data_IF_472540314460
#
_entry.id   IF_472540314460
#
_cell.length_a   1.000
_cell.length_b   1.000
_cell.length_c   1.000
_cell.angle_alpha   90.00
_cell.angle_beta   90.00
_cell.angle_gamma   90.00
#
_symmetry.space_group_name_H-M   'P 1'
#
loop_
_entity.id
_entity.type
_entity.pdbx_description
1 polymer ?
#
# COMPACT_ATOMS: atom_id res chain seq x y z
N UNK A 1 -10.53 -38.42 45.61
CA UNK A 1 -10.07 -36.62 45.34
C UNK A 1 -9.02 -36.81 43.94
N UNK A 2 -9.85 -36.74 42.53
CA UNK A 2 -9.12 -36.64 41.57
C UNK A 2 -9.53 -35.72 40.91
N UNK A 3 -9.08 -34.30 40.85
CA UNK A 3 -9.65 -33.01 40.42
C UNK A 3 -9.08 -33.02 39.17
N UNK A 4 -9.89 -33.66 37.92
CA UNK A 4 -9.53 -34.01 36.34
C UNK A 4 -9.91 -32.62 36.02
N UNK A 5 -8.93 -31.00 35.92
CA UNK A 5 -9.55 -30.15 35.12
C UNK A 5 -9.99 -30.48 33.93
N UNK A 6 -11.39 -29.64 33.27
CA UNK A 6 -11.73 -30.33 32.28
C UNK A 6 -10.74 -29.11 30.68
N UNK A 7 -10.48 -30.32 29.96
CA UNK A 7 -10.12 -30.43 28.87
C UNK A 7 -11.13 -28.97 28.14
N UNK A 8 -10.31 -27.93 28.10
CA UNK A 8 -11.30 -26.60 27.45
C UNK A 8 -11.24 -27.38 25.95
N UNK A 9 -12.80 -27.72 25.96
CA UNK A 9 -13.40 -27.93 24.68
C UNK A 9 -12.96 -27.38 23.09
N UNK A 10 -12.45 -28.10 22.40
CA UNK A 10 -11.55 -27.64 20.82
C UNK A 10 -12.82 -26.81 20.46
N UNK A 11 -12.65 -25.98 20.25
CA UNK A 11 -13.71 -25.10 19.48
C UNK A 11 -13.35 -25.13 17.33
N UNK A 12 -14.49 -25.78 17.20
CA UNK A 12 -14.34 -25.59 15.32
C UNK A 12 -14.56 -24.58 14.80
N UNK A 13 -14.49 -24.50 13.39
CA UNK A 13 -14.94 -23.32 12.44
C UNK A 13 -16.20 -23.48 12.16
N UNK A 14 -16.35 -25.16 11.58
CA UNK A 14 -17.63 -25.60 11.73
C UNK A 14 -17.69 -26.97 12.54
N UNK A 15 -18.73 -26.77 13.79
CA UNK A 15 -18.79 -27.75 14.77
C UNK A 15 -19.04 -29.22 14.37
N UNK A 16 -19.81 -29.33 13.21
CA UNK A 16 -20.63 -30.81 12.82
C UNK A 16 -20.03 -31.47 11.21
N UNK A 17 -18.72 -30.79 11.20
CA UNK A 17 -18.16 -30.71 9.96
C UNK A 17 -16.88 -31.74 10.06
N UNK A 18 -16.41 -33.16 9.59
CA UNK A 18 -15.38 -33.88 9.58
C UNK A 18 -14.63 -32.75 8.86
N UNK A 19 -13.37 -32.65 9.54
CA UNK A 19 -11.56 -32.11 8.98
C UNK A 19 -12.42 -30.10 8.87
N UNK A 20 -12.90 -29.66 9.82
CA UNK A 20 -12.96 -28.21 10.34
C UNK A 20 -11.78 -28.14 11.02
N UNK A 21 -11.25 -26.58 10.39
CA UNK A 21 -10.02 -25.91 11.04
C UNK A 21 -10.36 -25.83 12.99
N UNK A 22 -9.60 -25.70 13.41
CA UNK A 22 -9.79 -25.55 15.00
C UNK A 22 -9.44 -23.62 14.43
N UNK A 23 -10.48 -23.13 15.47
CA UNK A 23 -10.83 -22.05 16.19
C UNK A 23 -10.28 -21.45 17.27
N UNK A 24 -9.44 -20.58 17.08
CA UNK A 24 -8.61 -19.81 18.54
C UNK A 24 -9.51 -19.54 19.35
N UNK A 25 -9.92 -19.28 20.60
CA UNK A 25 -10.62 -18.89 21.31
C UNK A 25 -10.77 -17.38 21.80
N UNK A 26 -10.62 -16.09 21.44
CA UNK A 26 -10.65 -15.08 21.44
C UNK A 26 -11.39 -14.56 22.72
N UNK A 27 -11.35 -13.62 24.12
CA UNK A 27 -12.49 -13.32 24.80
C UNK A 27 -12.93 -12.70 24.20
N UNK A 28 -14.18 -12.50 24.09
CA UNK A 28 -15.49 -11.37 24.32
C UNK A 28 -14.83 -9.73 23.74
N UNK A 29 -14.24 -9.46 24.92
CA UNK A 29 -13.82 -8.18 24.74
C UNK A 29 -11.93 -8.03 23.50
N UNK A 30 -11.90 -9.11 23.44
CA UNK A 30 -10.11 -9.05 22.30
C UNK A 30 -11.11 -8.94 20.91
N UNK A 31 -11.97 -9.74 20.76
CA UNK A 31 -12.55 -10.25 19.44
C UNK A 31 -13.26 -8.38 19.17
N UNK A 32 -13.54 -7.78 20.15
CA UNK A 32 -14.37 -6.78 20.12
C UNK A 32 -13.74 -5.63 19.64
N UNK A 33 -12.43 -5.48 20.54
CA UNK A 33 -11.08 -4.91 20.47
C UNK A 33 -10.23 -4.72 18.80
N UNK A 34 -10.23 -6.55 18.36
CA UNK A 34 -9.98 -6.46 17.17
C UNK A 34 -10.49 -5.73 15.46
N UNK A 35 -11.98 -6.38 15.74
CA UNK A 35 -13.18 -5.67 15.11
C UNK A 35 -12.93 -4.57 14.79
N UNK A 36 -12.78 -3.63 16.05
CA UNK A 36 -12.72 -1.88 15.82
C UNK A 36 -11.17 -1.96 15.10
N UNK A 37 -10.20 -2.64 15.49
CA UNK A 37 -8.48 -1.57 15.33
C UNK A 37 -8.29 -2.16 13.93
N UNK A 38 -8.80 -3.38 13.28
CA UNK A 38 -8.87 -3.65 11.59
C UNK A 38 -10.03 -3.08 10.96
N UNK A 39 -10.88 -2.71 11.44
CA UNK A 39 -12.45 -2.52 10.64
C UNK A 39 -12.13 -0.71 10.61
N UNK A 40 -11.37 -0.36 11.73
CA UNK A 40 -10.87 1.02 11.48
C UNK A 40 -10.27 1.48 10.55
N UNK A 41 -9.02 0.29 10.47
CA UNK A 41 -8.10 0.44 8.96
C UNK A 41 -8.72 0.29 7.69
N UNK A 42 -9.44 -0.22 7.58
CA UNK A 42 -10.52 -0.69 6.72
C UNK A 42 -11.07 0.12 6.06
N UNK A 43 -12.23 0.92 6.95
CA UNK A 43 -12.68 2.18 6.49
C UNK A 43 -12.34 3.33 6.43
N UNK A 44 -10.70 3.52 7.20
CA UNK A 44 -9.92 4.65 6.13
C UNK A 44 -9.39 4.34 5.06
N UNK A 45 -8.92 3.36 5.18
CA UNK A 45 -8.13 2.87 3.83
C UNK A 45 -9.66 2.68 2.48
N UNK A 46 -10.41 2.53 2.37
CA UNK A 46 -11.76 2.92 1.76
C UNK A 46 -12.37 4.00 1.36
N UNK A 47 -12.39 5.40 2.65
CA UNK A 47 -13.24 6.37 2.15
C UNK A 47 -12.04 7.46 2.17
N UNK A 48 -10.54 6.94 2.91
CA UNK A 48 -9.72 8.01 2.70
C UNK A 48 -9.15 7.69 1.57
N UNK A 49 -8.64 6.94 0.60
CA UNK A 49 -8.87 6.78 -0.94
C UNK A 49 -9.14 6.95 -1.72
N UNK A 50 -10.69 6.86 -1.52
CA UNK A 50 -11.93 7.76 -2.45
C UNK A 50 -11.53 9.39 -2.04
N UNK A 51 -11.45 9.57 -1.08
CA UNK A 51 -11.45 10.97 -1.51
C UNK A 51 -10.12 11.71 -1.73
N UNK A 52 -8.62 10.79 -1.89
CA UNK A 52 -8.13 11.27 -2.34
C UNK A 52 -8.44 10.81 -4.45
N UNK A 53 -8.90 9.94 -5.03
CA UNK A 53 -8.99 9.93 -6.11
C UNK A 53 -9.96 11.00 -6.72
N UNK A 54 -11.49 11.12 -5.90
CA UNK A 54 -12.32 12.56 -5.75
C UNK A 54 -11.36 13.62 -6.07
N UNK A 55 -11.08 13.94 -4.97
CA UNK A 55 -10.17 15.10 -5.19
C UNK A 55 -9.61 15.60 -6.72
N UNK A 56 -8.38 14.54 -7.08
CA UNK A 56 -7.32 14.95 -8.23
C UNK A 56 -8.24 14.19 -9.55
N UNK A 57 -9.08 13.54 -9.41
CA UNK A 57 -9.83 13.48 -10.50
C UNK A 57 -10.94 14.64 -10.96
N UNK A 58 -11.47 15.65 -9.43
CA UNK A 58 -12.33 16.50 -10.08
C UNK A 58 -12.06 18.20 -10.04
N UNK A 59 -10.79 18.25 -9.60
CA UNK A 59 -10.59 19.48 -9.92
C UNK A 59 -9.27 19.31 -10.81
N UNK A 60 -9.64 20.17 -11.65
CA UNK A 60 -8.41 20.40 -13.34
C UNK A 60 -7.48 20.98 -13.00
N UNK A 61 -7.04 21.53 -11.74
CA UNK A 61 -5.47 21.98 -11.42
C UNK A 61 -4.93 21.06 -10.98
N UNK A 62 -5.43 19.53 -10.36
CA UNK A 62 -4.52 18.60 -10.27
C UNK A 62 -3.94 18.02 -10.84
N UNK A 63 -4.51 18.18 -12.72
CA UNK A 63 -4.19 17.16 -13.46
C UNK A 63 -2.71 16.96 -14.05
N UNK A 64 -1.86 16.68 -12.71
CA UNK A 64 -0.62 16.37 -13.68
C UNK A 64 -0.38 14.78 -13.64
N UNK A 65 0.66 14.78 -14.53
CA UNK A 65 1.10 13.29 -14.62
C UNK A 65 1.78 12.47 -13.60
N UNK A 66 1.98 13.34 -12.43
CA UNK A 66 2.04 12.70 -10.63
C UNK A 66 1.03 11.94 -10.03
N UNK A 67 0.01 13.37 -10.35
CA UNK A 67 -1.24 13.09 -9.52
C UNK A 67 -2.06 11.91 -10.22
N UNK A 68 -1.85 11.86 -11.51
CA UNK A 68 -2.96 10.43 -12.08
C UNK A 68 -1.96 9.29 -11.42
N UNK A 69 -1.10 9.36 -11.21
CA UNK A 69 -0.41 7.78 -10.67
C UNK A 69 -0.58 7.73 -8.78
N UNK A 70 -0.88 8.84 -7.98
CA UNK A 70 -1.16 8.87 -6.76
C UNK A 70 -2.53 8.58 -7.24
N UNK A 71 -3.51 9.20 -8.01
CA UNK A 71 -5.01 8.90 -7.66
C UNK A 71 -4.57 6.98 -8.49
N UNK A 72 -4.15 6.70 -9.24
CA UNK A 72 -3.92 4.99 -9.34
C UNK A 72 -3.49 4.11 -8.34
N UNK A 73 -2.91 5.25 -7.60
CA UNK A 73 -2.63 4.45 -6.50
C UNK A 73 -3.36 3.96 -5.28
N UNK A 74 -3.87 5.15 -5.11
CA UNK A 74 -5.40 5.21 -4.62
C UNK A 74 -6.39 4.58 -4.74
N UNK A 75 -6.98 3.73 -6.17
CA UNK A 75 -7.53 3.13 -6.33
C UNK A 75 -7.04 2.01 -6.33
N UNK A 76 -5.78 1.57 -6.31
CA UNK A 76 -5.37 0.14 -5.61
C UNK A 76 -5.52 -0.41 -4.14
N UNK A 77 -5.22 1.13 -3.22
CA UNK A 77 -5.69 1.01 -2.15
C UNK A 77 -6.86 1.01 -2.03
N UNK A 78 -7.71 1.69 -2.01
CA UNK A 78 -9.13 1.42 -2.51
C UNK A 78 -9.18 0.19 -2.24
N UNK A 79 -9.10 -0.31 -3.57
CA UNK A 79 -9.54 -1.75 -3.49
C UNK A 79 -9.02 -2.96 -2.68
N UNK A 80 -7.96 -2.87 -2.10
CA UNK A 80 -7.32 -3.25 -1.02
C UNK A 80 -8.18 -3.38 0.01
N UNK A 81 -8.80 -2.14 0.41
CA UNK A 81 -9.50 -1.70 1.19
C UNK A 81 -10.83 -2.51 1.23
N UNK A 82 -11.69 -2.40 0.47
CA UNK A 82 -12.95 -2.79 -0.42
C UNK A 82 -12.89 -4.76 0.04
N UNK A 83 -12.05 -5.11 -0.59
CA UNK A 83 -11.77 -6.82 -1.05
C UNK A 83 -10.94 -7.56 -0.28
N UNK A 84 -9.95 -6.92 0.48
CA UNK A 84 -9.04 -7.64 1.14
C UNK A 84 -9.44 -7.46 2.26
N UNK A 85 -9.43 -5.96 2.64
CA UNK A 85 -9.00 -5.79 4.59
C UNK A 85 -10.50 -6.50 5.29
N UNK A 86 -11.52 -6.56 4.43
CA UNK A 86 -13.00 -6.88 5.55
C UNK A 86 -13.31 -8.29 5.77
N UNK A 87 -12.26 -9.22 4.45
CA UNK A 87 -12.19 -10.81 4.40
C UNK A 87 -11.38 -10.68 5.84
N UNK A 88 -10.31 -10.73 5.11
CA UNK A 88 -8.98 -10.88 6.26
C UNK A 88 -8.99 -10.48 7.68
N UNK A 89 -9.71 -9.51 7.72
CA UNK A 89 -10.83 -8.78 9.42
C UNK A 89 -11.18 -10.57 10.08
N UNK A 90 -12.39 -10.90 9.47
CA UNK A 90 -13.12 -11.94 9.68
C UNK A 90 -12.21 -13.52 9.78
N UNK A 91 -10.88 -13.69 8.85
CA UNK A 91 -10.13 -14.60 9.04
C UNK A 91 -9.10 -14.26 10.34
N UNK A 92 -8.47 -12.79 10.81
CA UNK A 92 -7.87 -12.86 11.60
C UNK A 92 -8.85 -13.06 13.34
N UNK A 93 -9.95 -12.39 13.56
CA UNK A 93 -10.49 -12.33 14.30
C UNK A 93 -11.33 -13.70 14.66
N UNK A 94 -11.45 -14.37 13.82
CA UNK A 94 -12.37 -15.72 13.93
C UNK A 94 -11.38 -16.47 13.76
N UNK A 95 -10.31 -16.39 13.18
CA UNK A 95 -9.31 -17.33 12.97
C UNK A 95 -10.08 -18.30 11.96
N UNK A 96 -10.75 -18.38 11.34
CA UNK A 96 -11.66 -18.80 10.07
C UNK A 96 -11.76 -18.18 9.17
N UNK A 97 -12.76 -19.18 8.09
CA UNK A 97 -12.73 -18.40 6.51
C UNK A 97 -13.55 -19.09 6.33
N UNK A 98 -14.96 -18.26 6.63
CA UNK A 98 -16.51 -18.74 5.79
C UNK A 98 -17.17 -18.56 4.54
N UNK A 99 -15.83 -17.74 3.67
CA UNK A 99 -16.59 -17.29 2.17
C UNK A 99 -16.02 -18.85 0.81
N UNK A 100 -15.77 -19.54 1.98
CA UNK A 100 -15.20 -20.84 0.34
C UNK A 100 -13.69 -20.80 0.15
N UNK A 101 -13.24 -21.97 -0.55
CA UNK A 101 -11.98 -22.48 -0.89
C UNK A 101 -11.63 -21.06 -2.22
N UNK A 102 -13.08 -21.00 -3.42
CA UNK A 102 -12.29 -20.28 -4.45
C UNK A 102 -12.70 -18.66 -3.98
N UNK A 103 -13.13 -18.18 -3.27
CA UNK A 103 -13.13 -16.85 -2.93
C UNK A 103 -11.46 -16.60 -1.99
N UNK A 104 -11.41 -17.66 -1.20
CA UNK A 104 -10.04 -17.69 -0.73
C UNK A 104 -8.94 -17.17 -1.73
N UNK A 105 -8.95 -18.36 -2.89
CA UNK A 105 -7.89 -18.22 -4.55
C UNK A 105 -7.96 -16.55 -4.40
N UNK A 106 -9.29 -15.91 -5.06
CA UNK A 106 -9.43 -15.04 -5.44
C UNK A 106 -9.16 -14.05 -4.32
N UNK A 107 -9.26 -13.83 -3.07
CA UNK A 107 -9.18 -13.22 -2.42
C UNK A 107 -7.41 -12.76 -1.86
N UNK A 108 -6.67 -13.84 -2.09
CA UNK A 108 -5.15 -14.10 -2.57
C UNK A 108 -4.41 -13.33 -3.19
N UNK A 109 -5.14 -13.66 -4.46
CA UNK A 109 -5.36 -12.97 -6.12
C UNK A 109 -5.03 -11.55 -5.60
N UNK A 110 -6.59 -11.17 -4.94
CA UNK A 110 -6.52 -9.39 -5.09
C UNK A 110 -5.53 -9.43 -4.39
N UNK A 111 -5.21 -9.92 -2.99
CA UNK A 111 -4.30 -9.17 -1.84
C UNK A 111 -2.75 -8.98 -2.77
N UNK A 112 -2.17 -10.01 -3.77
CA UNK A 112 -0.81 -10.02 -4.19
C UNK A 112 -1.42 -8.88 -5.24
N UNK A 113 -2.22 -9.31 -6.35
CA UNK A 113 -2.19 -7.76 -7.40
C UNK A 113 -2.55 -6.49 -6.75
N UNK A 114 -2.89 -6.11 -5.81
CA UNK A 114 -3.02 -4.64 -4.96
C UNK A 114 -1.95 -4.07 -4.63
N UNK A 115 -1.47 -5.02 -3.71
CA UNK A 115 -0.56 -4.72 -3.19
C UNK A 115 0.84 -4.64 -3.85
N UNK A 116 0.92 -5.18 -5.11
CA UNK A 116 2.05 -5.14 -5.93
C UNK A 116 2.05 -4.38 -6.76
N UNK A 117 0.83 -3.62 -7.18
CA UNK A 117 0.31 -2.63 -7.96
C UNK A 117 0.84 -0.99 -7.17
N UNK A 118 0.32 -1.25 -5.60
CA UNK A 118 1.11 0.19 -5.31
C UNK A 118 2.42 -0.33 -4.88
N UNK A 119 3.19 -1.24 -5.00
CA UNK A 119 4.60 -0.90 -4.87
C UNK A 119 5.20 -0.51 -5.95
N UNK A 120 4.88 -0.86 -7.04
CA UNK A 120 4.76 -0.64 -8.61
C UNK A 120 4.37 1.49 -8.69
N UNK A 121 3.63 1.43 -8.59
CA UNK A 121 3.16 3.10 -8.58
C UNK A 121 3.98 4.21 -7.65
N UNK A 122 3.90 3.31 -6.36
CA UNK A 122 5.26 3.92 -5.83
C UNK A 122 6.81 4.01 -6.13
N UNK A 123 7.39 2.96 -6.96
CA UNK A 123 8.36 2.96 -7.49
C UNK A 123 8.28 4.00 -8.82
N UNK A 124 7.09 4.02 -9.33
CA UNK A 124 7.03 5.13 -10.96
C UNK A 124 7.31 6.60 -10.10
N UNK A 125 6.50 7.14 -8.91
CA UNK A 125 6.17 8.30 -8.15
C UNK A 125 7.85 8.56 -8.21
N UNK A 126 8.59 7.31 -7.44
CA UNK A 126 9.72 7.66 -6.96
C UNK A 126 11.15 8.11 -8.23
N UNK A 127 10.57 7.27 -9.11
CA UNK A 127 11.95 8.03 -10.45
C UNK A 127 11.16 9.08 -10.83
N UNK A 128 9.58 9.65 -10.55
CA UNK A 128 8.99 10.79 -11.58
C UNK A 128 9.99 11.79 -10.90
N UNK A 129 9.68 11.79 -9.35
CA UNK A 129 10.17 12.88 -8.25
C UNK A 129 11.67 13.15 -8.36
N UNK A 130 12.55 12.17 -8.71
CA UNK A 130 13.72 12.28 -8.93
C UNK A 130 14.19 12.79 -10.41
N UNK A 131 13.64 12.90 -11.76
CA UNK A 131 13.70 13.54 -12.64
C UNK A 131 13.02 14.78 -12.49
N UNK A 132 12.22 14.77 -11.86
CA UNK A 132 11.70 16.12 -11.51
C UNK A 132 12.75 17.39 -10.93
N UNK A 133 13.10 16.72 -9.44
CA UNK A 133 14.27 17.22 -8.07
C UNK A 133 15.67 17.15 -8.85
N UNK A 134 15.96 16.34 -10.11
CA UNK A 134 17.44 16.44 -10.71
C UNK A 134 17.48 17.17 -11.90
N UNK A 135 16.75 16.96 -12.48
CA UNK A 135 16.09 17.86 -13.86
C UNK A 135 15.28 18.38 -14.51
N UNK A 136 14.78 19.73 -13.92
CA UNK A 136 13.49 20.66 -13.50
C UNK A 136 13.41 21.18 -14.41
N UNK A 137 14.30 21.90 -15.63
CA UNK A 137 13.97 22.08 -16.88
C UNK A 137 13.61 21.15 -17.76
N UNK A 138 14.39 19.78 -17.74
CA UNK A 138 14.27 18.93 -19.17
C UNK A 138 12.46 18.00 -18.61
N UNK A 139 12.45 18.01 -17.26
CA UNK A 139 11.29 17.33 -16.59
C UNK A 139 10.38 17.32 -17.39
N UNK A 140 9.80 18.57 -17.93
CA UNK A 140 8.33 18.73 -18.38
C UNK A 140 8.45 17.99 -19.66
N UNK A 141 9.69 17.71 -20.65
CA UNK A 141 9.53 16.72 -21.74
C UNK A 141 9.73 15.44 -21.56
N UNK A 142 10.27 15.07 -20.64
CA UNK A 142 10.57 13.61 -20.16
C UNK A 142 9.69 12.86 -19.38
N UNK A 143 8.41 13.55 -18.73
CA UNK A 143 7.62 12.69 -17.86
C UNK A 143 6.59 13.54 -18.11
N UNK A 144 5.57 12.65 -19.25
CA UNK A 144 4.43 13.53 -20.03
C UNK A 144 3.04 12.56 -19.50
N UNK A 145 2.17 13.11 -19.73
CA UNK A 145 0.80 12.60 -18.97
C UNK A 145 0.90 11.19 -20.02
N UNK A 146 1.27 10.59 -21.04
CA UNK A 146 1.25 9.33 -21.84
C UNK A 146 2.78 8.41 -21.08
N UNK A 147 3.37 8.85 -20.55
CA UNK A 147 4.34 8.17 -19.95
C UNK A 147 3.81 7.58 -18.61
N UNK A 148 2.99 9.15 -18.13
CA UNK A 148 1.83 8.34 -16.60
C UNK A 148 1.35 6.81 -16.82
N UNK A 149 0.31 7.24 -18.26
CA UNK A 149 -0.41 6.18 -18.58
C UNK A 149 0.24 4.95 -18.56
N UNK A 150 1.42 5.10 -19.47
CA UNK A 150 2.21 3.59 -19.72
C UNK A 150 2.38 3.04 -18.12
N UNK A 151 3.32 3.76 -17.49
CA UNK A 151 3.52 3.48 -15.75
C UNK A 151 2.57 3.13 -15.02
N UNK A 152 0.89 3.45 -15.37
CA UNK A 152 -0.20 2.76 -14.53
C UNK A 152 -0.50 1.52 -15.09
N UNK A 153 -0.11 1.44 -16.67
CA UNK A 153 -0.59 0.09 -17.34
C UNK A 153 -0.14 -0.62 -16.75
N UNK A 154 1.39 -0.89 -16.82
CA UNK A 154 2.22 -1.63 -16.33
C UNK A 154 1.92 -1.82 -14.83
N UNK A 155 1.73 -1.23 -13.97
CA UNK A 155 1.44 -1.40 -12.58
C UNK A 155 -0.24 -2.29 -11.93
N UNK A 156 -0.74 -2.31 -13.59
CA UNK A 156 -2.01 -2.92 -12.84
C UNK A 156 -1.65 -4.34 -13.98
N UNK A 157 -1.22 -4.40 -15.39
CA UNK A 157 -1.08 -5.26 -15.96
C UNK A 157 -0.02 -6.68 -15.42
N UNK A 158 1.02 -5.98 -15.21
CA UNK A 158 1.92 -7.19 -14.56
C UNK A 158 1.57 -7.78 -13.06
N UNK A 159 1.26 -6.65 -12.06
CA UNK A 159 0.84 -7.44 -11.12
C UNK A 159 -0.91 -8.84 -10.86
N UNK A 160 -1.37 -7.95 -11.49
CA UNK A 160 -2.83 -8.95 -11.89
C UNK A 160 -2.28 -10.50 -12.86
N UNK A 161 -0.98 -10.38 -14.18
CA UNK A 161 -1.02 -11.44 -14.43
C UNK A 161 -0.03 -12.28 -14.17
N UNK A 162 0.54 -11.52 -12.74
CA UNK A 162 1.70 -12.66 -12.35
C UNK A 162 1.10 -12.90 -11.32
N UNK A 163 0.08 -12.86 -10.30
CA UNK A 163 -0.84 -13.15 -8.93
C UNK A 163 -2.25 -14.27 -9.77
N UNK A 164 -2.52 -14.17 -10.82
CA UNK A 164 -3.65 -14.84 -11.39
C UNK A 164 -2.51 -16.24 -12.01
N UNK A 165 -1.35 -15.71 -12.73
CA UNK A 165 -0.43 -17.34 -13.10
C UNK A 165 -0.40 -17.95 -11.71
N UNK A 166 0.20 -17.49 -10.53
CA UNK A 166 0.71 -17.75 -9.65
C UNK A 166 -0.25 -18.54 -8.83
N UNK A 167 -1.23 -18.37 -8.60
CA UNK A 167 -2.31 -18.24 -7.41
C UNK A 167 -3.78 -19.03 -8.15
N UNK A 168 -3.89 -18.82 -8.75
CA UNK A 168 -5.34 -18.89 -10.01
C UNK A 168 -4.63 -20.64 -10.31
N UNK A 169 -3.57 -20.73 -10.57
CA UNK A 169 -2.99 -21.69 -11.27
C UNK A 169 -2.59 -23.15 -10.96
N UNK A 170 -2.60 -22.61 -9.48
CA UNK A 170 -1.83 -23.34 -8.37
C UNK A 170 -0.22 -23.98 -8.58
N UNK A 171 0.53 -23.15 -9.26
CA UNK A 171 1.70 -23.14 -9.34
C UNK A 171 2.93 -22.61 -8.08
N UNK A 172 1.77 -22.44 -7.21
CA UNK A 172 2.36 -21.62 -5.84
C UNK A 172 2.74 -23.14 -5.15
N UNK A 173 1.66 -24.32 -4.92
CA UNK A 173 1.99 -25.43 -4.31
C UNK A 173 2.56 -26.28 -4.83
N UNK A 174 2.95 -26.46 -6.26
CA UNK A 174 3.69 -27.03 -6.64
C UNK A 174 4.57 -27.99 -6.01
N UNK A 175 5.43 -29.16 -5.75
CA UNK A 175 6.12 -30.27 -4.96
C UNK A 175 6.00 -29.97 -3.59
N UNK A 176 4.30 -29.56 -2.71
CA UNK A 176 3.96 -29.39 -1.68
C UNK A 176 2.95 -29.52 -1.51
N UNK A 177 2.29 -30.56 -2.13
CA UNK A 177 1.09 -30.77 -2.42
C UNK A 177 0.80 -31.66 -1.02
N UNK A 178 1.43 -32.30 -0.63
CA UNK A 178 1.13 -33.08 1.11
C UNK A 178 1.25 -32.09 1.94
N UNK A 179 1.96 -31.40 2.07
CA UNK A 179 1.75 -30.10 2.95
C UNK A 179 0.68 -28.91 3.22
N UNK A 180 0.49 -28.80 2.07
CA UNK A 180 -0.87 -28.47 1.25
C UNK A 180 -1.86 -29.26 1.76
N UNK A 181 -1.93 -30.06 1.37
CA UNK A 181 -3.26 -30.84 2.07
C UNK A 181 -3.17 -31.28 3.26
N UNK A 182 -1.77 -31.66 4.17
CA UNK A 182 -2.07 -31.48 5.40
C UNK A 182 -2.70 -30.00 6.18
N UNK A 183 -2.01 -29.07 5.71
CA UNK A 183 -2.61 -27.64 6.10
C UNK A 183 -3.85 -27.54 5.80
N UNK A 184 -4.99 -27.65 4.83
CA UNK A 184 -6.00 -27.48 4.24
C UNK A 184 -6.91 -28.36 4.96
N UNK A 185 -7.73 -27.72 5.45
CA UNK A 185 -8.68 -27.53 6.46
C UNK A 185 -10.21 -27.00 6.52
N UNK A 186 -11.40 -27.43 6.46
CA UNK A 186 -12.54 -26.79 6.28
C UNK A 186 -12.70 -25.70 7.43
N UNK A 187 -13.14 -24.26 6.11
CA UNK A 187 -12.68 -23.42 7.18
C UNK A 187 -11.86 -22.26 7.37
N UNK A 188 -10.85 -22.91 6.75
CA UNK A 188 -9.23 -22.54 6.57
C UNK A 188 -9.23 -21.59 5.19
N UNK A 189 -7.83 -20.89 5.31
CA UNK A 189 -7.42 -20.23 3.96
C UNK A 189 -6.01 -19.78 4.14
N UNK A 190 -5.49 -20.42 3.71
CA UNK A 190 -3.79 -20.58 4.02
C UNK A 190 -3.67 -21.38 2.99
N UNK A 191 -2.53 -19.90 1.98
CA UNK A 191 -2.09 -20.29 0.68
C UNK A 191 -0.63 -20.99 0.72
N UNK A 192 -0.29 -21.81 0.64
CA UNK A 192 1.14 -22.60 0.81
C UNK A 192 1.93 -22.07 -0.68
N UNK A 193 3.20 -21.29 -0.16
CA UNK A 193 3.65 -20.97 -1.65
C UNK A 193 5.33 -21.74 -1.00
N UNK A 194 5.64 -22.36 -2.22
CA UNK A 194 7.21 -23.17 -2.53
C UNK A 194 8.81 -21.97 -2.03
N UNK A 195 9.23 -22.72 -2.00
CA UNK A 195 10.17 -21.72 -1.79
C UNK A 195 10.77 -20.74 -3.24
N UNK A 196 10.84 -20.86 -4.34
CA UNK A 196 10.79 -20.61 -5.78
C UNK A 196 9.89 -19.52 -5.59
N UNK A 197 8.93 -19.57 -5.36
CA UNK A 197 7.77 -18.38 -5.41
C UNK A 197 7.81 -17.37 -4.50
N UNK A 198 8.10 -18.12 -3.39
CA UNK A 198 8.67 -17.18 -2.03
C UNK A 198 9.93 -16.33 -2.63
N UNK A 199 10.72 -16.41 -2.74
CA UNK A 199 12.28 -16.43 -3.31
C UNK A 199 11.94 -15.04 -4.75
N UNK A 200 10.93 -15.50 -5.09
CA UNK A 200 10.22 -14.27 -6.64
C UNK A 200 9.87 -13.40 -6.17
N UNK A 201 9.40 -13.93 -5.09
CA UNK A 201 8.04 -12.44 -4.41
C UNK A 201 9.35 -11.60 -3.14
N UNK A 202 9.95 -12.16 -2.85
CA UNK A 202 11.35 -11.19 -2.16
C UNK A 202 11.78 -10.62 -3.17
N UNK A 203 12.30 -11.08 -3.96
CA UNK A 203 12.96 -10.38 -5.22
C UNK A 203 12.48 -9.05 -5.43
N UNK A 204 10.88 -9.57 -6.04
CA UNK A 204 9.80 -8.81 -6.40
C UNK A 204 9.39 -7.49 -5.84
N UNK A 205 9.91 -7.61 -4.55
CA UNK A 205 9.77 -7.19 -3.88
C UNK A 205 10.86 -6.04 -3.40
N UNK A 206 12.05 -6.26 -3.07
CA UNK A 206 13.29 -5.87 -2.31
C UNK A 206 13.51 -4.71 -3.65
N UNK A 207 13.64 -5.22 -4.63
CA UNK A 207 14.55 -4.87 -6.11
C UNK A 207 13.89 -3.55 -6.06
N UNK A 208 12.47 -3.14 -6.31
CA UNK A 208 12.14 -1.68 -6.47
C UNK A 208 11.90 -1.19 -5.33
N UNK A 209 12.01 -1.77 -4.10
CA UNK A 209 12.03 -0.76 -2.76
C UNK A 209 13.64 -0.39 -2.96
N UNK A 210 14.58 -1.45 -2.91
CA UNK A 210 16.18 -0.99 -2.96
C UNK A 210 15.95 0.32 -4.02
N UNK A 211 15.95 0.65 -5.29
CA UNK A 211 15.50 1.38 -6.11
C UNK A 211 15.08 2.79 -5.61
N UNK A 212 14.11 3.30 -4.93
CA UNK A 212 13.48 4.12 -3.97
C UNK A 212 14.29 4.46 -3.48
N UNK A 213 14.84 3.82 -2.13
CA UNK A 213 15.99 3.89 -1.36
C UNK A 213 16.56 4.86 -1.73
N UNK A 214 17.35 4.04 -3.09
CA UNK A 214 19.01 5.36 -4.00
C UNK A 214 18.42 6.28 -4.42
N UNK A 215 16.99 6.30 -5.05
CA UNK A 215 16.40 7.35 -5.68
C UNK A 215 16.13 8.74 -4.65
N UNK A 216 15.30 8.07 -3.44
CA UNK A 216 15.44 9.33 -1.97
C UNK A 216 16.83 9.79 -1.83
N UNK A 217 17.67 9.07 -1.29
CA UNK A 217 18.78 9.16 -1.13
C UNK A 217 19.02 10.19 -1.86
N UNK A 218 19.49 9.99 -3.49
CA UNK A 218 20.08 10.82 -4.86
C UNK A 218 19.07 12.53 -4.33
N UNK A 219 18.18 12.34 -4.17
CA UNK A 219 16.62 13.44 -3.97
C UNK A 219 17.65 14.10 -3.06
N UNK A 220 17.73 13.64 -1.55
CA UNK A 220 17.87 14.03 -0.79
C UNK A 220 19.46 14.86 -0.49
N UNK A 221 20.16 14.42 -1.29
CA UNK A 221 21.71 14.43 -0.83
C UNK A 221 21.87 16.14 -2.28
N UNK A 222 20.87 16.00 -3.60
CA UNK A 222 20.59 16.91 -4.44
C UNK A 222 20.34 17.96 -3.88
N UNK A 223 18.94 18.06 -2.85
CA UNK A 223 18.49 19.16 -2.55
C UNK A 223 19.41 19.54 -1.25
N UNK A 224 20.01 18.98 -0.44
CA UNK A 224 21.21 19.66 0.51
C UNK A 224 21.85 20.68 -0.42
N UNK A 225 22.70 19.79 -1.33
CA UNK A 225 23.65 20.75 -2.26
C UNK A 225 23.42 21.97 -2.88
N UNK A 226 21.80 22.05 -3.14
CA UNK A 226 21.02 23.21 -3.59
C UNK A 226 20.59 23.99 -2.42
N UNK A 227 19.94 23.31 -1.62
CA UNK A 227 20.08 24.52 -0.32
C UNK A 227 21.37 25.20 0.39
N UNK A 228 22.48 24.63 0.22
CA UNK A 228 23.69 25.21 0.29
C UNK A 228 24.24 26.14 -0.48
N UNK A 229 23.90 26.08 -1.87
CA UNK A 229 24.21 26.71 -2.91
C UNK A 229 23.48 28.20 -2.56
N UNK A 230 22.35 28.18 -2.53
CA UNK A 230 21.48 29.38 -2.47
C UNK A 230 22.06 30.38 -1.35
N UNK A 231 22.08 29.64 0.04
CA UNK A 231 22.64 29.95 1.16
C UNK A 231 23.76 31.05 1.17
N UNK A 232 25.08 30.34 0.51
CA UNK A 232 26.17 30.88 -0.24
C UNK A 232 25.92 31.89 -0.82
N UNK A 233 24.86 31.94 -1.79
CA UNK A 233 24.70 32.87 -3.09
C UNK A 233 23.61 34.07 -2.47
N UNK A 234 23.54 33.63 -1.34
CA UNK A 234 22.37 35.40 -0.35
C UNK A 234 22.72 36.77 -0.52
N UNK A 235 23.51 37.31 -1.62
CA UNK A 235 24.38 38.54 -1.34
C UNK A 235 24.60 39.33 -3.08
N UNK A 236 23.98 38.16 -4.01
CA UNK A 236 24.18 38.79 -5.24
C UNK A 236 22.88 38.75 -6.17
N UNK A 237 22.48 39.90 -6.54
CA UNK A 237 21.67 40.79 -7.56
C UNK A 237 21.26 39.33 -8.53
N UNK A 238 19.95 38.52 -7.67
CA UNK A 238 19.33 37.64 -8.98
C UNK A 238 18.49 37.77 -9.85
N UNK A 239 18.98 37.12 -11.00
CA UNK A 239 18.41 37.27 -12.46
C UNK A 239 17.26 36.87 -12.30
N UNK A 240 15.84 37.21 -12.70
CA UNK A 240 14.23 36.63 -13.15
C UNK A 240 14.52 35.55 -13.23
N UNK A 241 14.97 35.04 -13.82
CA UNK A 241 15.24 33.63 -14.89
C UNK A 241 15.82 32.57 -13.11
N UNK A 242 16.54 32.92 -12.45
CA UNK A 242 17.55 32.17 -11.48
C UNK A 242 16.22 32.20 -9.99
N UNK A 243 15.93 32.93 -9.77
CA UNK A 243 14.27 32.95 -8.64
C UNK A 243 13.52 32.48 -9.06
N UNK A 244 12.89 32.21 -10.55
CA UNK A 244 12.46 31.33 -11.16
C UNK A 244 12.53 29.54 -10.61
N UNK A 245 13.94 29.54 -11.36
CA UNK A 245 14.57 28.40 -10.41
C UNK A 245 14.51 28.02 -9.59
N UNK A 246 15.02 28.81 -8.34
CA UNK A 246 15.42 28.42 -7.17
C UNK A 246 13.71 28.43 -6.61
N UNK A 247 12.55 28.90 -7.02
CA UNK A 247 11.35 28.56 -6.54
C UNK A 247 10.57 27.24 -6.64
N UNK A 248 10.70 27.11 -8.26
CA UNK A 248 10.79 25.92 -8.44
C UNK A 248 11.28 24.35 -7.62
N UNK A 249 12.30 24.46 -7.64
CA UNK A 249 13.60 23.48 -6.72
C UNK A 249 13.09 23.76 -5.50
N UNK A 250 12.31 24.65 -5.05
CA UNK A 250 12.29 24.62 -3.58
C UNK A 250 10.71 23.71 -3.45
N UNK A 251 9.95 23.77 -4.21
CA UNK A 251 8.66 23.19 -4.35
C UNK A 251 8.76 21.81 -4.70
N UNK A 252 9.62 21.52 -5.47
CA UNK A 252 9.58 19.79 -5.74
C UNK A 252 10.29 19.58 -4.97
N UNK A 253 11.35 19.55 -3.69
CA UNK A 253 11.98 19.68 -2.47
C UNK A 253 11.29 18.87 -1.64
N UNK A 254 9.99 20.00 -0.95
CA UNK A 254 9.32 19.73 0.11
C UNK A 254 7.90 18.35 -0.33
N UNK A 255 7.52 18.65 -2.04
CA UNK A 255 7.33 17.64 -2.14
C UNK A 255 7.97 16.18 -2.45
N UNK A 256 9.52 15.98 -2.79
CA UNK A 256 9.76 14.92 -2.62
C UNK A 256 10.26 14.75 -1.05
N UNK A 257 10.61 15.48 -0.18
CA UNK A 257 10.26 15.13 1.10
C UNK A 257 9.36 14.02 1.52
N UNK A 258 8.14 14.82 1.31
CA UNK A 258 6.94 14.07 1.60
C UNK A 258 6.80 12.39 1.33
N UNK A 259 6.95 12.55 -0.04
CA UNK A 259 7.08 11.27 -0.45
C UNK A 259 8.29 10.37 -0.09
N UNK A 260 9.29 11.13 0.30
CA UNK A 260 10.35 9.76 0.85
C UNK A 260 9.64 9.44 2.34
N UNK A 261 8.77 10.09 2.88
CA UNK A 261 8.14 9.58 4.38
C UNK A 261 7.73 8.60 4.16
N UNK A 262 6.58 8.35 3.06
CA UNK A 262 5.75 7.36 2.30
C UNK A 262 6.63 6.64 1.86
N UNK A 263 7.52 6.61 1.36
CA UNK A 263 8.33 5.25 1.30
C UNK A 263 8.93 4.79 2.10
N UNK A 264 9.71 5.08 3.44
CA UNK A 264 9.87 4.52 4.47
C UNK A 264 8.62 4.26 5.06
N UNK A 265 7.98 4.50 5.24
CA UNK A 265 6.26 4.16 6.12
C UNK A 265 6.44 2.75 5.07
N UNK A 266 6.16 2.64 3.98
CA UNK A 266 6.00 1.29 3.12
C UNK A 266 6.87 0.44 3.63
N UNK A 267 8.02 0.75 3.54
CA UNK A 267 9.40 -0.34 3.81
C UNK A 267 9.01 -1.12 5.03
N UNK A 268 8.74 -0.44 6.08
CA UNK A 268 8.90 -0.43 7.97
C UNK A 268 7.55 -1.27 7.85
N UNK A 269 6.63 -1.43 7.12
CA UNK A 269 5.14 -1.76 6.97
C UNK A 269 4.90 -3.25 6.81
N UNK A 270 5.77 -3.36 5.44
CA UNK A 270 6.31 -4.70 4.95
C UNK A 270 6.98 -5.40 5.15
N UNK A 271 8.24 -4.84 5.83
CA UNK A 271 9.59 -5.56 5.88
C UNK A 271 8.85 -6.81 7.09
N UNK A 272 8.22 -7.04 7.84
CA UNK A 272 7.54 -7.98 8.70
C UNK A 272 7.21 -9.04 7.80
N UNK A 273 6.49 -9.26 6.81
CA UNK A 273 6.07 -9.98 6.39
C UNK A 273 6.99 -10.56 5.27
N UNK A 274 8.25 -9.65 4.86
CA UNK A 274 8.67 -9.97 3.87
C UNK A 274 10.11 -11.52 4.49
N UNK A 275 10.40 -10.98 5.98
CA UNK A 275 11.44 -11.61 7.08
C UNK A 275 10.81 -12.84 7.39
N UNK A 276 9.56 -12.76 7.59
CA UNK A 276 8.61 -14.02 7.56
C UNK A 276 8.72 -14.65 6.96
N UNK A 277 7.70 -14.56 5.43
CA UNK A 277 7.65 -15.58 4.44
C UNK A 277 9.39 -16.69 4.04
N UNK A 278 10.30 -15.51 4.27
CA UNK A 278 11.37 -15.96 4.01
C UNK A 278 11.95 -17.40 5.03
N UNK A 279 11.57 -16.59 6.04
CA UNK A 279 11.69 -17.74 7.35
C UNK A 279 11.08 -18.85 7.12
N UNK A 280 9.77 -19.09 6.91
CA UNK A 280 9.09 -20.13 6.89
C UNK A 280 9.12 -20.79 5.73
N UNK A 281 9.49 -20.30 4.56
CA UNK A 281 10.06 -20.80 3.20
C UNK A 281 11.51 -21.88 3.22
N UNK A 282 12.07 -21.37 4.19
CA UNK A 282 13.68 -21.43 4.03
C UNK A 282 14.19 -22.26 5.26
N UNK A 283 13.76 -21.92 6.44
CA UNK A 283 13.76 -22.82 8.08
C UNK A 283 12.90 -23.44 8.02
N UNK A 284 12.13 -23.59 7.52
CA UNK A 284 10.98 -24.96 7.31
C UNK A 284 10.35 -24.58 8.99
N UNK A 285 10.06 -23.26 9.71
CA UNK A 285 9.24 -23.15 10.50
C UNK A 285 7.93 -22.80 10.22
N UNK A 286 6.95 -22.86 11.11
CA UNK A 286 5.69 -22.51 10.60
C UNK A 286 5.13 -21.74 11.95
N UNK A 287 5.18 -20.37 10.96
CA UNK A 287 4.69 -19.01 11.37
C UNK A 287 3.30 -19.44 12.48
N UNK A 288 3.38 -19.44 13.38
CA UNK A 288 2.39 -19.27 14.70
C UNK A 288 1.07 -18.13 13.91
N UNK A 289 -0.06 -18.64 13.49
CA UNK A 289 -1.12 -17.71 12.63
C UNK A 289 -1.36 -16.30 12.90
N UNK A 290 -0.90 -16.40 14.39
CA UNK A 290 -1.30 -14.68 15.03
C UNK A 290 -0.24 -13.81 14.67
N UNK A 291 0.95 -14.39 14.75
CA UNK A 291 2.41 -13.41 13.98
C UNK A 291 2.17 -13.61 12.75
N UNK A 292 1.43 -14.48 11.93
CA UNK A 292 1.74 -14.04 10.36
C UNK A 292 0.56 -12.90 10.24
N UNK A 293 -0.77 -12.87 10.94
CA UNK A 293 -1.68 -12.18 10.97
C UNK A 293 -1.34 -10.85 11.16
N UNK A 294 -0.29 -10.24 11.96
CA UNK A 294 0.45 -9.48 12.73
C UNK A 294 0.94 -8.68 11.31
N UNK A 295 2.01 -9.56 10.79
CA UNK A 295 2.72 -9.46 9.93
C UNK A 295 2.12 -8.59 8.67
N UNK A 296 0.55 -9.22 8.03
CA UNK A 296 0.10 -9.02 6.88
C UNK A 296 -0.87 -7.83 7.29
N UNK A 297 -1.19 -7.63 8.19
CA UNK A 297 -1.91 -6.01 9.19
C UNK A 297 -0.95 -5.64 8.94
N UNK A 298 0.17 -5.31 8.96
CA UNK A 298 1.34 -4.54 9.40
C UNK A 298 1.46 -4.13 7.66
N UNK A 299 1.35 -5.12 6.65
CA UNK A 299 1.57 -4.32 5.32
C UNK A 299 0.37 -3.33 5.12
N UNK A 300 -1.04 -3.88 5.21
CA UNK A 300 -2.17 -3.62 5.14
C UNK A 300 -2.33 -2.62 5.57
N UNK A 301 -1.72 -1.79 7.07
CA UNK A 301 -2.03 -0.50 7.15
C UNK A 301 -1.48 0.55 6.25
N UNK A 302 -0.59 0.17 5.59
CA UNK A 302 0.40 1.05 4.50
C UNK A 302 -0.71 1.66 3.49
N UNK A 303 -1.70 1.36 2.94
CA UNK A 303 -2.64 1.36 2.08
C UNK A 303 -3.80 2.41 2.97
N UNK A 304 -4.02 2.02 4.59
CA UNK A 304 -4.55 3.40 5.50
C UNK A 304 -3.89 3.93 5.04
N UNK A 305 -2.13 4.24 5.35
CA UNK A 305 -1.83 5.66 5.64
C UNK A 305 -1.80 6.27 4.81
N UNK A 306 -2.02 5.94 3.39
CA UNK A 306 -1.53 7.01 1.95
C UNK A 306 -2.12 8.01 2.41
N UNK A 307 -3.66 8.26 2.58
CA UNK A 307 -4.49 9.18 2.66
C UNK A 307 -4.17 10.18 4.04
N UNK A 308 -3.87 9.69 5.35
CA UNK A 308 -2.90 10.38 6.17
C UNK A 308 -1.79 11.38 5.80
N UNK A 309 -1.01 10.64 5.10
CA UNK A 309 0.04 10.98 4.67
C UNK A 309 -0.07 11.99 3.43
N UNK A 310 -1.00 11.84 2.73
CA UNK A 310 -1.40 13.14 1.91
C UNK A 310 -1.91 14.62 2.54
N UNK A 311 -2.78 13.87 3.62
CA UNK A 311 -3.63 15.27 4.39
C UNK A 311 -2.95 16.01 4.90
N UNK A 312 -1.82 15.03 6.02
CA UNK A 312 -0.76 16.00 6.68
C UNK A 312 0.47 16.77 6.05
N UNK A 313 0.76 16.16 4.56
CA UNK A 313 1.75 16.90 4.12
C UNK A 313 1.82 17.41 2.41
N UNK A 314 0.01 17.52 2.20
CA UNK A 314 -0.28 18.52 0.80
C UNK A 314 -1.25 19.20 1.20
N UNK A 315 -0.61 20.57 1.02
CA UNK A 315 -2.00 21.17 1.36
C UNK A 315 -3.35 21.53 0.73
N UNK A 316 -2.51 21.71 -0.89
CA UNK A 316 -4.15 21.21 -2.01
C UNK A 316 -5.15 19.91 -1.55
N UNK A 317 -4.86 19.31 -0.80
CA UNK A 317 -5.24 17.59 -0.47
C UNK A 317 -6.46 18.49 0.66
N UNK A 318 -6.05 19.00 1.87
CA UNK A 318 -6.64 19.69 2.53
C UNK A 318 -7.60 20.36 2.37
N UNK A 319 -7.61 21.34 1.59
CA UNK A 319 -8.63 22.39 0.79
C UNK A 319 -9.46 21.46 -0.10
N UNK A 320 -8.99 20.27 -0.54
CA UNK A 320 -10.11 19.97 -1.70
C UNK A 320 -11.01 18.82 -0.57
N UNK A 321 -10.18 18.53 0.72
CA UNK A 321 -11.13 17.60 1.66
C UNK A 321 -12.31 18.67 1.75
N UNK A 322 -11.86 19.88 2.24
CA UNK A 322 -13.13 21.01 3.20
C UNK A 322 -14.04 21.02 2.26
N UNK A 323 -13.78 21.48 0.82
CA UNK A 323 -14.38 21.53 -0.09
C UNK A 323 -15.52 20.19 -0.48
N UNK A 324 -14.98 19.23 -0.77
CA UNK A 324 -15.69 17.72 -0.86
C UNK A 324 -16.76 17.53 0.52
N UNK A 325 -16.44 17.52 1.84
CA UNK A 325 -17.10 17.37 2.59
C UNK A 325 -17.92 18.91 3.06
N UNK A 326 -18.11 19.97 2.94
CA UNK A 326 -19.10 20.94 2.82
C UNK A 326 -19.93 20.60 1.93
N UNK A 327 -19.87 19.64 0.41
CA UNK A 327 -20.66 19.58 -0.29
C UNK A 327 -21.06 20.62 -1.16
N UNK A 328 -19.74 21.25 -1.75
CA UNK A 328 -19.14 22.50 -2.45
C UNK A 328 -19.35 22.17 -3.93
N UNK A 329 -18.82 20.71 -3.90
CA UNK A 329 -18.08 20.16 -4.52
C UNK A 329 -19.44 20.55 -5.68
N UNK A 330 -20.55 20.28 -5.50
CA UNK A 330 -21.69 19.60 -6.65
C UNK A 330 -22.21 21.49 -7.18
N UNK A 331 -21.61 22.21 -6.79
CA UNK A 331 -21.42 23.57 -7.60
C UNK A 331 -20.75 23.64 -8.95
N UNK A 332 -21.47 24.41 -9.93
CA UNK A 332 -21.38 23.94 -11.55
C UNK A 332 -20.19 24.90 -11.50
N UNK A 333 -18.79 25.16 -11.05
CA UNK A 333 -17.63 26.06 -10.81
C UNK A 333 -16.38 25.29 -10.01
N UNK A 334 -16.90 24.63 -9.04
CA UNK A 334 -16.04 23.77 -8.25
C UNK A 334 -14.68 23.09 -8.58
N UNK A 335 -14.68 22.38 -9.74
CA UNK A 335 -13.37 21.70 -10.41
C UNK A 335 -12.62 23.31 -10.76
N UNK A 336 -12.92 24.09 -11.55
CA UNK A 336 -11.64 25.43 -11.66
C UNK A 336 -11.10 26.00 -10.57
N UNK A 337 -11.99 25.48 -9.18
CA UNK A 337 -11.52 26.34 -7.71
C UNK A 337 -9.71 25.86 -7.56
N UNK A 338 -9.00 27.08 -7.58
CA UNK A 338 -7.78 27.43 -7.18
C UNK A 338 -7.29 26.33 -5.59
N UNK A 339 -6.87 25.32 -5.71
CA UNK A 339 -6.22 25.07 -4.39
C UNK A 339 -5.13 25.54 -3.81
N UNK A 340 -4.42 26.15 -4.32
CA UNK A 340 -2.77 26.45 -4.17
C UNK A 340 -2.30 27.91 -3.40
N UNK A 341 -3.40 28.19 -3.30
CA UNK A 341 -3.26 29.62 -2.99
C UNK A 341 -2.91 30.05 -1.35
N UNK A 342 -1.36 29.50 -0.83
CA UNK A 342 -1.06 30.21 0.24
C UNK A 342 -1.91 31.60 0.70
N UNK A 343 -3.05 32.00 0.97
CA UNK A 343 -3.58 32.92 1.65
C UNK A 343 -1.85 33.53 2.36
N UNK A 344 -1.08 34.76 2.02
CA UNK A 344 -0.03 35.50 2.34
C UNK A 344 -0.42 35.88 3.91
#
# INVERSE_FOLDING_TARGET
MSNSSPTAAVQLCYEHLNGSCVKTPYSPASRVILYMVYGFAAVLAVFGNLLVMTAILHFKQLHSPTNFLIASLACADFLVGVTVMPFSMVRSVESCWYFGRTFCTFHTCFDTAFCYSSLFHLSFISIDRYIAVTDPLVYPTKFTVSVSGICISISWILPLTYSGAVFYTGANENGLEELSSALNCVGGCQMVVNQNWVLIDFLSFFIPTLVMIILYSNIFLVARQQAKKIENTGSKTESSSDSYKSRVAKRERKAAKTLGITVIAFMISWLPYSIDSLIDAFMGFITPAYIYEICCWCAYYNSAMNPLIYALFYPWFRKAIKVIVSGRVFKNSSGSMNLSSEQM
#
